data_IF_077235195246
#
_entry.id   IF_077235195246
#
_cell.length_a   1.000
_cell.length_b   1.000
_cell.length_c   1.000
_cell.angle_alpha   90.00
_cell.angle_beta   90.00
_cell.angle_gamma   90.00
#
_symmetry.space_group_name_H-M   'P 1'
#
loop_
_entity.id
_entity.type
_entity.pdbx_description
1 polymer ?
#
# COMPACT_ATOMS: atom_id res chain seq x y z
N UNK A 1 10.23 -17.79 -18.14
CA UNK A 1 9.66 -19.04 -18.07
C UNK A 1 10.57 -19.85 -17.13
N UNK A 2 11.25 -20.20 -16.71
CA UNK A 2 10.90 -21.14 -15.74
C UNK A 2 10.45 -20.82 -14.38
N UNK A 3 9.67 -20.13 -13.49
CA UNK A 3 9.29 -19.59 -12.95
C UNK A 3 7.96 -20.60 -13.04
N UNK A 4 7.06 -20.45 -13.87
CA UNK A 4 5.63 -20.98 -14.11
C UNK A 4 5.76 -22.72 -14.26
N UNK A 5 6.53 -22.78 -14.69
CA UNK A 5 7.21 -24.40 -14.87
C UNK A 5 7.44 -24.91 -13.04
N UNK A 6 8.47 -24.16 -12.44
CA UNK A 6 8.44 -23.98 -10.49
C UNK A 6 7.13 -24.60 -10.05
N UNK A 7 6.20 -23.30 -10.15
CA UNK A 7 4.99 -23.36 -9.41
C UNK A 7 3.89 -24.45 -9.97
N UNK A 8 4.07 -24.96 -11.38
CA UNK A 8 3.57 -26.04 -11.79
C UNK A 8 4.36 -27.25 -10.89
N UNK A 9 5.30 -27.57 -10.45
CA UNK A 9 6.34 -28.49 -10.12
C UNK A 9 5.29 -28.10 -8.32
N UNK A 10 5.56 -26.98 -7.97
CA UNK A 10 4.83 -27.33 -6.86
C UNK A 10 3.91 -27.03 -5.94
N UNK A 11 3.03 -26.94 -7.59
CA UNK A 11 1.53 -27.63 -7.43
C UNK A 11 1.22 -28.97 -7.54
N UNK A 12 1.69 -29.37 -8.63
CA UNK A 12 2.10 -31.13 -8.56
C UNK A 12 2.77 -31.44 -7.57
N UNK A 13 3.64 -30.79 -6.67
CA UNK A 13 4.26 -31.76 -5.60
C UNK A 13 3.01 -31.25 -4.29
N UNK A 14 2.76 -30.04 -4.29
CA UNK A 14 1.62 -29.68 -2.94
C UNK A 14 0.29 -31.12 -3.59
N UNK A 15 -0.20 -31.33 -5.06
CA UNK A 15 -1.04 -32.34 -5.24
C UNK A 15 -0.40 -33.53 -4.70
N UNK A 16 0.97 -33.60 -4.88
CA UNK A 16 1.31 -35.23 -4.17
C UNK A 16 1.50 -34.82 -2.45
N UNK A 17 0.92 -34.09 -1.86
CA UNK A 17 0.97 -33.59 -0.70
C UNK A 17 -0.25 -33.80 -0.17
N UNK A 18 -1.11 -33.31 -1.21
CA UNK A 18 -2.67 -33.34 -0.75
C UNK A 18 -2.77 -35.09 -0.96
N UNK A 19 -2.33 -35.62 -1.25
CA UNK A 19 -2.01 -37.40 -0.95
C UNK A 19 -2.04 -37.65 -0.27
N UNK A 20 -1.08 -37.03 0.85
CA UNK A 20 -0.73 -37.42 1.98
C UNK A 20 -2.27 -37.02 3.10
N UNK A 21 -2.60 -36.39 2.96
CA UNK A 21 -4.43 -35.88 3.23
C UNK A 21 -5.61 -37.35 2.68
N UNK A 22 -5.08 -38.26 2.28
CA UNK A 22 -5.84 -39.36 1.53
C UNK A 22 -6.52 -40.07 2.91
N UNK A 23 -5.73 -40.15 4.29
CA UNK A 23 -6.03 -40.97 5.37
C UNK A 23 -7.89 -40.28 6.11
N UNK A 24 -7.88 -38.54 5.49
CA UNK A 24 -9.26 -37.98 6.25
C UNK A 24 -10.27 -38.42 4.89
N UNK A 25 -11.16 -38.99 5.49
CA UNK A 25 -12.35 -39.31 4.12
C UNK A 25 -13.06 -37.76 4.59
N UNK A 26 -13.14 -37.12 3.56
CA UNK A 26 -13.87 -35.88 3.25
C UNK A 26 -15.23 -36.31 2.73
N UNK A 27 -16.50 -35.65 3.02
CA UNK A 27 -17.58 -36.08 2.13
C UNK A 27 -17.64 -36.04 0.84
N UNK A 28 -18.24 -36.75 -0.07
CA UNK A 28 -17.77 -36.36 -1.47
C UNK A 28 -19.10 -35.37 -1.75
N UNK A 29 -18.32 -34.33 -2.20
CA UNK A 29 -18.73 -32.87 -2.54
C UNK A 29 -19.94 -32.51 -3.83
N UNK A 30 -19.94 -34.31 -4.30
CA UNK A 30 -20.29 -34.26 -5.26
C UNK A 30 -21.64 -35.01 -5.32
N UNK A 31 -22.09 -36.01 -4.15
CA UNK A 31 -23.33 -36.58 -3.87
C UNK A 31 -24.42 -36.15 -3.99
N UNK A 32 -24.45 -34.98 -3.17
CA UNK A 32 -25.87 -34.01 -3.56
C UNK A 32 -25.53 -32.57 -4.06
N UNK A 33 -24.72 -33.01 -5.73
CA UNK A 33 -24.37 -31.50 -6.91
C UNK A 33 -25.05 -32.48 -7.53
N UNK A 34 -25.82 -31.65 -8.73
CA UNK A 34 -26.48 -31.64 -9.68
C UNK A 34 -25.56 -32.09 -10.75
N UNK A 35 -24.36 -31.99 -10.46
CA UNK A 35 -22.67 -31.89 -11.68
C UNK A 35 -22.55 -33.20 -11.51
N UNK A 36 -22.37 -33.80 -10.55
CA UNK A 36 -22.36 -35.48 -10.14
C UNK A 36 -22.95 -36.37 -11.28
N UNK A 37 -24.12 -36.10 -11.91
CA UNK A 37 -25.38 -36.59 -12.68
C UNK A 37 -24.57 -36.24 -14.28
N UNK A 38 -23.86 -35.24 -14.43
CA UNK A 38 -24.07 -34.86 -16.01
C UNK A 38 -22.69 -35.71 -16.52
N UNK A 39 -22.84 -36.47 -17.50
CA UNK A 39 -21.47 -37.20 -18.14
C UNK A 39 -20.49 -36.15 -18.24
N UNK A 40 -19.28 -36.82 -18.23
CA UNK A 40 -17.85 -36.11 -18.68
C UNK A 40 -18.32 -34.83 -19.74
N UNK A 41 -18.53 -35.46 -21.13
CA UNK A 41 -18.26 -34.47 -21.97
C UNK A 41 -19.38 -33.23 -21.39
N UNK A 42 -19.89 -33.35 -20.85
CA UNK A 42 -21.01 -31.98 -20.52
C UNK A 42 -19.90 -31.22 -19.77
N UNK A 43 -19.49 -31.87 -18.87
CA UNK A 43 -18.74 -31.41 -17.81
C UNK A 43 -17.48 -30.65 -18.58
N UNK A 44 -16.55 -31.52 -19.46
CA UNK A 44 -15.39 -30.74 -20.19
C UNK A 44 -16.01 -29.54 -21.21
N UNK A 45 -17.20 -29.74 -21.68
CA UNK A 45 -17.97 -28.86 -22.32
C UNK A 45 -18.33 -27.21 -21.82
N UNK A 46 -18.54 -27.56 -20.52
CA UNK A 46 -18.91 -26.68 -19.07
C UNK A 46 -17.45 -25.56 -19.20
N UNK A 47 -16.68 -26.59 -19.02
CA UNK A 47 -14.89 -26.08 -19.14
C UNK A 47 -14.59 -25.28 -20.09
N UNK A 48 -14.80 -25.62 -21.21
CA UNK A 48 -14.23 -25.24 -22.59
C UNK A 48 -15.12 -23.69 -22.78
N UNK A 49 -15.94 -23.70 -22.33
CA UNK A 49 -16.79 -22.20 -22.49
C UNK A 49 -16.20 -21.19 -21.39
N UNK A 50 -15.71 -22.31 -20.16
CA UNK A 50 -14.89 -21.09 -19.31
C UNK A 50 -14.01 -20.35 -19.99
N UNK A 51 -13.76 -18.89 -19.31
CA UNK A 51 -12.51 -18.30 -19.39
C UNK A 51 -11.40 -19.14 -18.98
N UNK A 52 -10.34 -19.34 -19.33
CA UNK A 52 -9.32 -20.49 -18.66
C UNK A 52 -9.19 -20.31 -17.15
N UNK A 53 -8.81 -18.97 -16.42
CA UNK A 53 -9.05 -18.80 -15.28
C UNK A 53 -10.03 -19.28 -14.27
N UNK A 54 -11.36 -19.04 -14.56
CA UNK A 54 -12.49 -19.82 -14.10
C UNK A 54 -12.69 -21.22 -14.50
N UNK A 55 -12.13 -21.67 -15.99
CA UNK A 55 -12.40 -23.77 -16.24
C UNK A 55 -11.32 -24.03 -15.29
N UNK A 56 -10.17 -23.54 -15.29
CA UNK A 56 -9.06 -23.75 -14.00
C UNK A 56 -9.40 -24.41 -12.63
N UNK A 57 -10.19 -22.95 -11.85
CA UNK A 57 -11.07 -22.83 -10.81
C UNK A 57 -11.86 -24.31 -10.56
N UNK A 58 -13.06 -24.35 -11.48
CA UNK A 58 -13.91 -25.29 -11.93
C UNK A 58 -13.26 -26.43 -11.84
N UNK A 59 -11.81 -26.63 -12.43
CA UNK A 59 -11.45 -28.10 -12.78
C UNK A 59 -11.08 -28.41 -10.67
N UNK A 60 -10.41 -27.71 -10.15
CA UNK A 60 -10.00 -27.75 -8.70
C UNK A 60 -11.29 -27.60 -7.72
N UNK A 61 -12.57 -27.34 -8.11
CA UNK A 61 -13.49 -27.23 -7.11
C UNK A 61 -13.79 -28.34 -6.20
N UNK A 62 -13.50 -29.73 -7.21
CA UNK A 62 -13.60 -31.03 -6.40
C UNK A 62 -12.96 -31.67 -7.36
N UNK A 63 -12.02 -33.29 -6.27
CA UNK A 63 -11.59 -33.96 -6.93
C UNK A 63 -12.06 -34.78 -7.84
N UNK A 64 -13.45 -34.86 -7.98
CA UNK A 64 -13.82 -35.82 -8.75
C UNK A 64 -13.96 -35.22 -10.75
N UNK A 65 -14.42 -33.90 -9.81
CA UNK A 65 -14.07 -33.58 -11.25
C UNK A 65 -12.59 -33.13 -12.21
N UNK A 66 -11.69 -32.78 -11.18
CA UNK A 66 -10.25 -32.86 -11.37
C UNK A 66 -9.91 -33.90 -12.64
N UNK A 67 -10.37 -34.86 -11.89
CA UNK A 67 -10.48 -36.60 -12.59
C UNK A 67 -11.31 -36.63 -13.88
N UNK A 68 -12.10 -36.02 -13.88
CA UNK A 68 -12.82 -36.13 -15.00
C UNK A 68 -12.55 -35.23 -16.00
N UNK A 69 -12.19 -34.04 -15.92
CA UNK A 69 -12.08 -33.26 -17.30
C UNK A 69 -10.72 -32.99 -17.16
N UNK A 70 -9.45 -33.47 -16.67
CA UNK A 70 -8.30 -33.09 -16.29
C UNK A 70 -7.47 -32.08 -16.48
N UNK A 71 -6.48 -31.97 -16.67
CA UNK A 71 -4.89 -31.19 -16.31
C UNK A 71 -5.00 -30.04 -17.00
N UNK A 72 -5.52 -30.17 -18.08
CA UNK A 72 -4.91 -28.97 -19.17
C UNK A 72 -5.14 -27.76 -19.05
N UNK A 73 -6.36 -27.19 -18.12
CA UNK A 73 -6.44 -25.73 -18.04
C UNK A 73 -5.64 -25.23 -17.12
N UNK A 74 -5.14 -26.11 -16.42
CA UNK A 74 -3.96 -25.80 -15.41
C UNK A 74 -2.74 -25.57 -16.22
N UNK A 75 -2.18 -26.27 -17.51
CA UNK A 75 -1.61 -26.33 -18.15
C UNK A 75 -1.39 -24.96 -18.86
N UNK A 76 -2.44 -24.56 -19.59
CA UNK A 76 -3.31 -23.25 -19.79
C UNK A 76 -2.82 -22.40 -19.35
N UNK A 77 -2.86 -21.99 -17.81
CA UNK A 77 -2.36 -20.91 -17.04
C UNK A 77 -0.79 -20.54 -16.95
N UNK A 78 -0.08 -21.57 -17.00
CA UNK A 78 1.77 -22.26 -16.85
C UNK A 78 2.19 -21.36 -18.45
N UNK A 79 1.23 -20.90 -19.35
CA UNK A 79 1.28 -20.23 -20.48
C UNK A 79 1.29 -18.69 -20.55
N UNK A 80 0.31 -18.49 -19.89
CA UNK A 80 -0.45 -16.83 -19.62
C UNK A 80 -0.06 -16.33 -18.19
N UNK A 81 0.56 -15.29 -17.93
CA UNK A 81 0.88 -14.57 -16.92
C UNK A 81 -0.58 -13.71 -16.19
N UNK A 82 -1.33 -13.30 -17.09
CA UNK A 82 -2.34 -12.92 -16.98
C UNK A 82 -3.26 -13.45 -16.02
N UNK A 83 -3.75 -14.56 -17.01
CA UNK A 83 -4.42 -15.68 -16.70
C UNK A 83 -4.62 -16.50 -15.25
N UNK A 84 -2.83 -16.20 -15.06
CA UNK A 84 -2.48 -17.08 -13.79
C UNK A 84 -2.53 -15.91 -12.46
N UNK A 85 -2.71 -14.43 -12.95
CA UNK A 85 -3.18 -13.63 -11.77
C UNK A 85 -4.69 -13.88 -11.83
N UNK A 86 -5.38 -13.41 -12.93
CA UNK A 86 -6.86 -13.89 -12.53
C UNK A 86 -7.19 -15.02 -12.05
N UNK A 87 -6.58 -15.98 -12.13
CA UNK A 87 -6.91 -17.03 -11.42
C UNK A 87 -6.57 -17.57 -9.93
N UNK A 88 -5.46 -16.58 -9.66
CA UNK A 88 -5.16 -16.64 -8.11
C UNK A 88 -5.50 -15.78 -7.64
N UNK A 89 -6.49 -14.44 -8.21
CA UNK A 89 -7.64 -13.75 -7.65
C UNK A 89 -8.78 -14.57 -6.85
N UNK A 90 -9.30 -15.19 -7.96
CA UNK A 90 -10.62 -16.40 -7.99
C UNK A 90 -10.28 -16.88 -6.56
N UNK A 91 -9.16 -17.43 -6.76
CA UNK A 91 -8.96 -18.93 -5.91
C UNK A 91 -8.68 -17.84 -4.71
N UNK A 92 -8.01 -16.13 -4.34
CA UNK A 92 -7.84 -15.39 -3.44
C UNK A 92 -9.41 -15.60 -2.00
N UNK A 93 -10.27 -15.59 -3.22
CA UNK A 93 -11.55 -14.92 -1.97
C UNK A 93 -11.87 -16.33 -1.29
N UNK A 94 -11.69 -17.93 -1.64
CA UNK A 94 -12.14 -18.81 -0.98
C UNK A 94 -11.15 -18.96 0.59
N UNK A 95 -9.66 -17.92 -0.07
CA UNK A 95 -8.76 -18.85 0.71
C UNK A 95 -8.41 -17.19 1.94
N UNK A 96 -9.39 -17.30 3.33
CA UNK A 96 -9.27 -16.20 4.38
C UNK A 96 -7.64 -15.87 4.69
N UNK A 97 -6.93 -16.52 4.23
CA UNK A 97 -5.28 -16.48 5.30
C UNK A 97 -4.21 -16.32 3.87
N UNK A 98 -4.84 -15.64 2.78
CA UNK A 98 -4.02 -15.70 1.68
C UNK A 98 -4.58 -14.47 0.56
N UNK A 99 -3.29 -13.81 0.07
CA UNK A 99 -3.66 -12.70 -0.70
C UNK A 99 -2.97 -13.03 -1.91
N UNK A 100 -3.22 -12.78 -3.24
CA UNK A 100 -2.85 -12.97 -4.78
C UNK A 100 -2.19 -11.65 -4.65
N UNK A 101 -0.60 -11.93 -5.08
CA UNK A 101 0.05 -10.87 -5.08
C UNK A 101 0.19 -10.78 -7.03
N UNK A 102 0.17 -9.43 -7.55
CA UNK A 102 0.15 -8.85 -8.39
C UNK A 102 1.90 -8.85 -9.01
N UNK A 103 2.66 -8.50 -8.65
CA UNK A 103 4.13 -8.55 -8.68
C UNK A 103 4.52 -9.91 -8.57
N UNK A 104 4.56 -10.39 -7.37
CA UNK A 104 4.75 -11.87 -7.34
C UNK A 104 3.93 -13.36 -8.30
N UNK A 105 3.12 -12.86 -8.53
CA UNK A 105 2.56 -13.92 -9.01
C UNK A 105 2.29 -15.34 -8.40
N UNK A 106 1.96 -14.94 -7.15
CA UNK A 106 1.40 -15.94 -6.05
C UNK A 106 0.35 -15.73 -4.93
N UNK A 107 0.05 -16.62 -4.54
CA UNK A 107 -0.65 -16.30 -3.08
C UNK A 107 0.46 -16.06 -1.92
N UNK A 108 0.13 -14.76 -1.63
CA UNK A 108 0.86 -14.77 -0.03
C UNK A 108 0.39 -15.04 1.05
N UNK A 109 0.84 -15.63 2.20
CA UNK A 109 -0.02 -16.42 3.58
C UNK A 109 0.22 -14.74 4.38
N UNK A 110 -0.75 -14.74 4.42
CA UNK A 110 -1.48 -13.04 6.01
C UNK A 110 -0.42 -13.35 7.40
N UNK A 111 0.15 -14.69 7.52
CA UNK A 111 0.83 -14.70 8.89
C UNK A 111 2.24 -14.90 8.44
N UNK A 112 2.68 -14.60 7.10
CA UNK A 112 3.83 -14.62 6.67
C UNK A 112 4.26 -12.80 7.10
N UNK A 113 3.15 -11.91 7.02
CA UNK A 113 3.51 -10.40 6.74
C UNK A 113 4.83 -9.77 7.15
N UNK A 114 5.45 -9.88 8.36
CA UNK A 114 6.59 -9.66 8.64
C UNK A 114 7.53 -9.67 7.29
N UNK A 115 7.43 -11.18 6.84
CA UNK A 115 8.79 -10.84 5.10
C UNK A 115 8.52 -9.79 4.06
N UNK A 116 7.61 -9.04 4.38
CA UNK A 116 7.29 -8.19 3.58
C UNK A 116 7.48 -6.89 4.06
N UNK A 117 8.66 -6.46 4.83
CA UNK A 117 8.60 -5.14 5.42
C UNK A 117 10.09 -5.03 5.81
N UNK A 118 10.43 -4.07 5.15
CA UNK A 118 12.61 -3.42 5.97
C UNK A 118 13.44 -3.65 4.78
N UNK A 119 14.57 -4.07 4.75
CA UNK A 119 15.71 -3.84 3.58
C UNK A 119 16.50 -5.64 4.17
N UNK A 120 16.32 -6.06 4.58
CA UNK A 120 17.12 -7.06 4.81
C UNK A 120 17.16 -8.25 4.39
N UNK A 121 16.46 -8.74 3.15
CA UNK A 121 16.29 -9.94 2.77
C UNK A 121 17.30 -10.59 2.07
N UNK A 122 17.60 -11.54 2.13
CA UNK A 122 18.85 -12.06 1.01
C UNK A 122 18.26 -12.54 -0.17
N UNK A 123 17.16 -12.61 -0.03
CA UNK A 123 16.68 -12.81 -1.38
C UNK A 123 14.91 -11.84 -1.31
N UNK A 124 15.22 -10.44 -2.30
CA UNK A 124 14.03 -10.01 -1.95
C UNK A 124 12.19 -10.62 -2.58
N UNK A 125 11.77 -10.62 -2.00
CA UNK A 125 10.30 -10.98 -3.01
C UNK A 125 10.27 -9.65 -4.17
N UNK A 126 9.44 -9.84 -5.41
CA UNK A 126 9.49 -9.19 -6.72
C UNK A 126 8.22 -7.87 -6.16
N UNK A 127 7.55 -8.25 -5.39
CA UNK A 127 6.89 -7.23 -4.59
C UNK A 127 7.36 -6.07 -3.80
N UNK A 128 8.47 -6.39 -3.30
CA UNK A 128 9.17 -4.91 -2.42
C UNK A 128 10.17 -4.51 -3.71
N UNK A 129 10.58 -5.26 -4.45
CA UNK A 129 11.03 -4.62 -5.75
C UNK A 129 10.34 -3.70 -6.45
N UNK A 130 9.37 -4.14 -6.61
CA UNK A 130 8.03 -3.06 -7.24
C UNK A 130 7.79 -1.61 -6.33
N UNK A 131 7.58 -1.84 -4.71
CA UNK A 131 7.46 -1.00 -3.88
C UNK A 131 8.65 -0.03 -4.15
N UNK A 132 9.76 -0.28 -4.24
CA UNK A 132 10.81 0.36 -4.16
C UNK A 132 11.03 1.01 -5.63
N UNK A 133 10.87 0.41 -6.92
CA UNK A 133 10.79 1.09 -8.41
C UNK A 133 9.54 2.31 -8.06
N UNK A 134 8.41 2.21 -7.23
CA UNK A 134 7.50 3.47 -7.25
C UNK A 134 7.45 3.97 -6.20
N UNK A 135 8.62 3.68 -5.92
CA UNK A 135 8.60 4.81 -4.35
C UNK A 135 8.02 4.69 -3.33
N UNK A 136 7.69 3.67 -3.29
CA UNK A 136 6.26 3.76 -1.50
C UNK A 136 7.10 3.75 -0.80
N UNK A 137 7.68 3.54 0.21
CA UNK A 137 8.55 4.02 1.14
C UNK A 137 9.08 5.67 0.94
N UNK A 138 9.15 6.57 -0.34
CA UNK A 138 9.50 7.86 -0.12
C UNK A 138 8.30 9.07 -0.03
N UNK A 139 7.22 8.14 -0.45
CA UNK A 139 5.52 9.19 -0.43
C UNK A 139 4.80 8.66 0.38
N UNK A 140 4.69 7.66 0.80
CA UNK A 140 4.41 7.16 2.04
C UNK A 140 4.97 7.03 3.15
N UNK A 141 5.87 6.09 3.62
CA UNK A 141 7.21 6.18 4.83
C UNK A 141 7.44 4.51 4.50
N UNK A 142 8.84 4.73 5.22
CA UNK A 142 9.88 3.55 4.93
C UNK A 142 9.52 2.19 5.43
N UNK A 143 8.33 2.17 6.00
CA UNK A 143 8.04 0.55 6.44
C UNK A 143 7.26 0.21 5.23
N UNK A 144 5.97 0.72 4.40
CA UNK A 144 5.16 0.94 4.55
C UNK A 144 5.63 -0.15 3.11
N UNK A 145 4.54 -1.00 2.91
CA UNK A 145 4.48 -2.30 2.25
C UNK A 145 3.08 -2.15 1.88
N UNK A 146 2.87 -2.35 -0.18
CA UNK A 146 1.73 -2.42 -0.29
C UNK A 146 1.21 -3.91 -0.66
N UNK A 147 1.58 -4.95 -0.23
CA UNK A 147 1.67 -6.22 0.04
C UNK A 147 0.74 -6.42 1.57
N UNK A 148 1.76 -6.09 2.27
CA UNK A 148 0.85 -5.85 3.86
C UNK A 148 -0.37 -4.78 4.32
N UNK A 149 -0.53 -3.79 3.28
CA UNK A 149 -1.83 -3.22 3.57
C UNK A 149 -2.95 -4.13 2.54
N UNK A 150 -2.51 -4.48 1.54
CA UNK A 150 -3.69 -5.76 1.16
C UNK A 150 -3.62 -6.78 1.79
N UNK A 151 -2.93 -7.17 2.47
CA UNK A 151 -3.34 -8.39 3.52
C UNK A 151 -3.83 -7.59 5.08
N UNK A 152 -3.58 -6.42 5.04
CA UNK A 152 -4.65 -5.70 6.51
C UNK A 152 -5.52 -5.44 5.94
N UNK A 153 -6.04 -4.83 4.72
CA UNK A 153 -7.32 -4.53 4.23
C UNK A 153 -7.95 -6.10 4.24
N UNK A 154 -7.77 -6.77 3.73
CA UNK A 154 -8.33 -8.43 3.51
C UNK A 154 -8.72 -8.94 5.05
N UNK A 155 -7.85 -8.99 5.92
CA UNK A 155 -8.26 -9.48 6.90
C UNK A 155 -9.10 -8.60 7.88
N UNK A 156 -9.38 -7.28 7.89
CA UNK A 156 -10.19 -6.31 8.65
C UNK A 156 -11.64 -6.50 8.11
N UNK A 157 -11.29 -7.02 6.74
CA UNK A 157 -12.86 -6.97 6.10
C UNK A 157 -13.36 -8.41 6.81
N UNK A 158 -12.41 -9.31 6.75
CA UNK A 158 -13.18 -10.48 7.36
C UNK A 158 -13.68 -10.50 8.31
N UNK A 159 -12.63 -10.07 9.29
CA UNK A 159 -12.60 -10.52 10.53
C UNK A 159 -12.59 -8.87 11.55
N UNK A 160 -13.11 -8.05 10.94
CA UNK A 160 -12.97 -6.30 11.55
C UNK A 160 -11.64 -6.51 12.55
N UNK A 161 -11.67 -5.39 13.40
CA UNK A 161 -10.61 -4.88 14.21
C UNK A 161 -10.26 -6.08 15.39
N UNK A 162 -9.65 -6.82 14.72
CA UNK A 162 -9.24 -8.06 15.79
C UNK A 162 -7.96 -7.96 16.05
N UNK A 163 -7.07 -8.36 17.01
CA UNK A 163 -5.92 -8.67 17.59
C UNK A 163 -5.11 -8.71 16.12
N UNK A 164 -5.29 -9.30 14.94
CA UNK A 164 -4.18 -9.48 14.00
C UNK A 164 -4.57 -8.61 12.72
N UNK A 165 -6.01 -8.07 12.42
CA UNK A 165 -5.60 -6.61 12.22
C UNK A 165 -4.82 -5.53 12.34
N UNK A 166 -5.00 -5.86 14.16
CA UNK A 166 -4.00 -4.36 14.69
C UNK A 166 -2.70 -4.90 14.29
N UNK A 167 -2.26 -6.53 14.11
CA UNK A 167 -0.98 -6.13 14.60
C UNK A 167 -0.16 -5.95 12.46
N UNK A 168 -1.40 -6.14 11.83
CA UNK A 168 -0.88 -5.44 10.30
C UNK A 168 -0.93 -4.39 10.67
N UNK A 169 -1.53 -3.53 11.27
CA UNK A 169 -1.33 -1.56 10.78
C UNK A 169 -0.35 -1.91 11.97
N UNK A 170 0.08 -2.62 12.71
CA UNK A 170 1.60 -2.10 13.67
C UNK A 170 2.67 -2.14 12.71
N UNK A 171 2.28 -3.66 11.63
CA UNK A 171 3.50 -3.57 11.21
C UNK A 171 3.88 -2.67 9.77
N UNK A 172 2.70 -1.62 9.85
CA UNK A 172 2.07 -0.93 8.68
C UNK A 172 2.76 0.49 9.12
N UNK A 173 2.83 0.96 10.43
CA UNK A 173 3.00 1.71 11.28
C UNK A 173 4.51 1.58 11.47
N UNK A 174 4.93 3.27 11.92
CA UNK A 174 6.64 3.43 12.27
C UNK A 174 6.55 3.90 14.15
N UNK A 175 7.07 3.38 14.83
CA UNK A 175 7.61 3.88 15.98
C UNK A 175 8.23 4.94 15.63
N UNK A 176 8.49 6.17 16.22
CA UNK A 176 9.40 7.18 16.56
C UNK A 176 10.95 6.87 16.02
N UNK A 177 11.42 6.87 14.96
CA UNK A 177 12.86 7.15 14.88
C UNK A 177 13.68 8.06 14.11
N UNK A 178 14.90 7.92 14.76
CA UNK A 178 15.57 9.73 14.56
C UNK A 178 16.62 9.21 13.88
N UNK A 179 17.16 9.75 12.83
CA UNK A 179 18.29 9.75 12.10
C UNK A 179 18.96 11.36 12.54
N UNK A 180 20.25 11.08 12.54
CA UNK A 180 21.41 12.14 12.35
C UNK A 180 21.44 12.40 10.97
N UNK A 181 21.88 13.14 11.07
CA UNK A 181 22.45 13.80 9.16
C UNK A 181 23.43 15.34 9.84
N UNK A 182 24.60 14.95 10.11
CA UNK A 182 25.51 16.17 11.07
C UNK A 182 24.79 16.63 11.82
N UNK A 183 24.74 18.38 11.73
CA UNK A 183 23.96 18.93 12.75
C UNK A 183 22.61 19.06 12.49
N UNK A 184 21.77 18.00 11.30
CA UNK A 184 20.27 18.17 11.50
C UNK A 184 20.05 16.60 11.55
N UNK A 185 18.86 16.70 12.87
CA UNK A 185 18.29 15.57 13.56
C UNK A 185 16.84 15.85 12.63
N UNK A 186 16.53 13.50 11.64
CA UNK A 186 15.21 14.09 11.40
C UNK A 186 14.09 12.88 12.91
N UNK A 187 13.43 13.18 13.29
CA UNK A 187 12.59 12.44 13.68
C UNK A 187 10.89 12.18 13.35
N UNK A 188 10.97 11.17 12.86
CA UNK A 188 10.09 10.53 11.91
C UNK A 188 8.98 9.57 12.93
N UNK A 189 7.95 9.65 13.03
CA UNK A 189 7.05 8.78 13.27
C UNK A 189 5.49 8.35 12.32
N UNK A 190 5.54 7.55 12.11
CA UNK A 190 3.81 7.08 10.93
C UNK A 190 3.12 5.89 11.26
N UNK A 191 1.39 6.56 11.60
CA UNK A 191 0.74 5.47 12.22
C UNK A 191 -0.44 4.82 10.93
N UNK A 192 -0.71 4.12 11.01
CA UNK A 192 -1.74 3.41 9.92
C UNK A 192 -3.48 3.09 10.92
N UNK A 193 -4.81 3.32 10.18
CA UNK A 193 -5.55 2.94 10.42
C UNK A 193 -6.71 2.96 9.64
N UNK A 194 -7.93 1.88 9.51
CA UNK A 194 -8.60 1.63 8.68
C UNK A 194 -10.28 2.23 9.26
N UNK A 195 -10.54 2.99 7.99
CA UNK A 195 -12.13 3.57 8.20
C UNK A 195 -12.97 3.17 6.99
N UNK A 196 -14.41 3.06 7.45
CA UNK A 196 -14.66 3.06 5.91
C UNK A 196 -14.22 2.17 5.04
N UNK A 197 -13.87 1.11 5.12
CA UNK A 197 -12.80 0.21 4.04
C UNK A 197 -11.43 0.94 2.93
N UNK A 198 -11.00 1.84 4.32
CA UNK A 198 -10.16 2.54 3.14
C UNK A 198 -9.49 2.67 4.24
N UNK A 199 -7.79 2.55 3.73
CA UNK A 199 -7.02 2.85 4.91
C UNK A 199 -5.88 4.15 4.96
N UNK A 200 -6.07 4.37 6.25
CA UNK A 200 -5.56 5.97 6.53
C UNK A 200 -4.11 5.92 7.16
N UNK A 201 -3.44 6.74 6.01
CA UNK A 201 -1.75 6.89 7.05
C UNK A 201 -1.67 8.43 7.81
N UNK A 202 -0.89 8.44 8.95
CA UNK A 202 -0.49 9.83 9.03
C UNK A 202 0.81 9.72 9.50
N UNK A 203 1.65 10.21 8.82
CA UNK A 203 2.80 10.42 8.95
C UNK A 203 3.90 11.76 9.47
N UNK A 204 4.42 11.89 10.51
CA UNK A 204 4.57 13.15 11.36
C UNK A 204 6.34 12.84 11.18
N UNK A 205 7.04 14.29 10.38
CA UNK A 205 8.19 14.50 10.34
C UNK A 205 8.58 15.97 11.06
N UNK A 206 9.85 15.64 11.98
CA UNK A 206 10.54 17.09 12.54
C UNK A 206 11.95 16.76 12.21
N UNK A 207 12.13 17.94 11.25
CA UNK A 207 13.61 18.06 11.17
C UNK A 207 14.08 19.22 12.47
N UNK A 208 15.61 19.18 13.18
CA UNK A 208 15.73 19.87 13.93
C UNK A 208 17.24 20.22 13.52
N UNK A 209 17.78 21.12 13.31
CA UNK A 209 19.04 21.76 13.23
C UNK A 209 19.69 23.25 13.46
N UNK A 210 20.89 23.49 12.72
CA UNK A 210 21.41 24.99 12.47
C UNK A 210 21.08 24.93 10.99
N UNK A 211 20.50 26.46 11.01
CA UNK A 211 20.50 27.17 9.81
C UNK A 211 21.17 26.35 8.82
N UNK A 212 22.79 26.38 8.88
CA UNK A 212 24.06 25.94 8.25
C UNK A 212 23.38 24.53 7.37
N UNK A 213 22.72 23.50 8.26
CA UNK A 213 22.62 22.57 7.54
C UNK A 213 21.55 22.04 7.06
N UNK A 214 20.23 22.91 6.96
CA UNK A 214 19.76 22.91 5.76
C UNK A 214 19.96 24.35 4.71
N UNK A 215 20.36 24.55 4.51
CA UNK A 215 21.42 25.57 3.03
C UNK A 215 22.38 24.34 2.70
N UNK A 216 23.04 23.59 3.04
CA UNK A 216 24.05 22.68 2.56
C UNK A 216 23.69 21.62 2.15
N UNK A 217 22.01 21.15 1.95
CA UNK A 217 21.09 20.41 1.34
C UNK A 217 20.59 18.81 1.77
N UNK A 218 20.53 19.31 2.85
CA UNK A 218 19.84 17.79 3.45
C UNK A 218 18.74 17.52 3.29
N UNK A 219 17.72 19.04 2.85
CA UNK A 219 15.89 18.84 2.84
C UNK A 219 16.55 19.53 1.33
N UNK A 220 17.23 18.83 -0.15
CA UNK A 220 16.37 19.77 -1.12
C UNK A 220 15.23 19.59 -1.58
N UNK A 221 14.90 18.16 -1.24
CA UNK A 221 13.62 18.01 -1.55
C UNK A 221 13.07 16.84 -0.66
N UNK A 222 12.01 17.02 -0.18
CA UNK A 222 10.90 16.69 0.80
C UNK A 222 9.52 16.55 0.41
N UNK A 223 9.47 15.16 -0.17
CA UNK A 223 7.86 14.92 -0.81
C UNK A 223 6.67 14.87 0.01
N UNK A 224 5.77 15.57 0.27
CA UNK A 224 4.38 15.52 0.50
C UNK A 224 3.30 14.04 -0.14
N UNK A 225 3.87 14.79 -1.74
CA UNK A 225 2.95 13.74 -2.50
C UNK A 225 3.74 14.02 -3.50
N UNK A 226 3.63 12.85 -4.87
CA UNK A 226 4.00 13.52 -6.17
C UNK A 226 3.88 14.87 -6.82
N UNK A 227 2.65 15.28 -5.89
CA UNK A 227 2.16 16.64 -6.50
C UNK A 227 2.67 17.82 -5.87
N UNK A 228 2.82 17.39 -4.49
CA UNK A 228 3.58 18.74 -3.60
C UNK A 228 4.97 18.41 -3.19
N UNK A 229 5.89 19.44 -3.37
CA UNK A 229 7.65 18.89 -2.55
C UNK A 229 7.40 20.45 -1.96
N UNK A 230 8.40 20.39 -0.76
CA UNK A 230 9.22 21.09 0.16
C UNK A 230 10.70 21.28 -0.72
N UNK A 231 10.82 22.81 -0.83
CA UNK A 231 11.78 23.32 -1.75
C UNK A 231 12.43 24.11 -0.47
N UNK A 232 13.44 24.38 -0.54
CA UNK A 232 14.58 25.47 0.29
C UNK A 232 14.52 26.57 -0.78
N UNK A 233 14.11 27.86 -0.56
CA UNK A 233 14.45 29.19 -1.65
C UNK A 233 15.49 30.01 -0.65
N UNK A 234 17.03 29.44 -1.15
CA UNK A 234 18.11 30.43 -1.36
C UNK A 234 18.51 30.66 0.26
N UNK A 235 19.27 31.90 0.02
CA UNK A 235 19.72 32.81 1.45
C UNK A 235 18.90 32.88 2.65
N UNK A 236 17.68 32.68 2.14
CA UNK A 236 16.66 33.50 3.96
C UNK A 236 16.34 31.74 3.88
N UNK A 237 16.26 31.66 5.18
CA UNK A 237 15.42 30.69 6.25
C UNK A 237 13.99 30.51 5.71
N UNK A 238 13.60 30.00 4.47
CA UNK A 238 12.17 30.32 3.79
C UNK A 238 12.16 29.32 3.72
N UNK A 239 11.10 28.22 3.46
CA UNK A 239 10.76 26.72 3.02
C UNK A 239 9.47 27.60 2.03
N UNK A 240 9.59 26.84 0.88
CA UNK A 240 8.53 26.87 -0.17
C UNK A 240 7.42 25.50 -0.42
N UNK A 241 6.34 25.43 -0.47
CA UNK A 241 5.70 24.24 -0.85
C UNK A 241 5.04 24.73 -2.05
N UNK A 242 6.03 23.69 -3.06
CA UNK A 242 5.84 24.09 -4.67
C UNK A 242 4.95 22.98 -5.18
N UNK A 243 3.88 23.19 -5.93
CA UNK A 243 3.12 22.29 -6.99
C UNK A 243 4.42 21.76 -8.26
N UNK A 244 4.40 20.45 -7.94
CA UNK A 244 5.74 20.01 -8.90
C UNK A 244 4.92 19.59 -10.31
N UNK A 245 3.49 19.57 -10.64
CA UNK A 245 2.77 18.83 -11.83
C UNK A 245 2.39 20.36 -12.53
N UNK A 246 3.46 21.02 -13.07
CA UNK A 246 3.18 21.81 -13.92
C UNK A 246 4.10 22.92 -15.32
N UNK A 247 4.06 22.32 -16.32
CA UNK A 247 4.62 22.50 -17.55
C UNK A 247 3.92 23.67 -18.37
N UNK A 248 2.70 24.37 -17.29
CA UNK A 248 2.18 25.38 -18.22
C UNK A 248 2.35 26.26 -17.14
N UNK A 249 3.52 27.28 -16.97
CA UNK A 249 3.64 28.76 -16.54
C UNK A 249 2.96 29.36 -15.06
N UNK A 250 2.18 29.05 -14.92
CA UNK A 250 1.34 29.02 -12.92
C UNK A 250 2.22 28.59 -12.38
N UNK A 251 3.28 28.26 -12.00
CA UNK A 251 3.38 27.43 -10.58
C UNK A 251 3.00 28.39 -9.23
N UNK A 252 1.71 27.35 -8.82
CA UNK A 252 1.21 27.96 -7.38
C UNK A 252 2.23 27.48 -6.29
N UNK A 253 2.91 28.60 -5.23
CA UNK A 253 3.50 27.93 -4.47
C UNK A 253 3.33 29.04 -3.23
N UNK A 254 3.10 28.41 -2.12
CA UNK A 254 2.46 28.90 -0.98
C UNK A 254 4.26 29.11 0.00
N UNK A 255 4.70 30.02 -0.06
CA UNK A 255 5.77 30.82 1.22
C UNK A 255 5.22 30.54 2.76
N UNK A 256 6.11 29.67 3.07
CA UNK A 256 6.19 29.06 4.82
C UNK A 256 7.35 30.48 5.31
N UNK A 257 7.59 31.65 5.48
CA UNK A 257 7.90 32.88 5.57
C UNK A 257 7.72 33.01 7.02
N UNK A 258 9.50 32.96 7.90
CA UNK A 258 9.18 33.57 9.04
C UNK A 258 9.69 35.21 9.42
N UNK A 259 8.00 35.74 9.22
CA UNK A 259 8.37 37.45 8.90
C UNK A 259 9.13 37.52 10.49
N UNK A 260 10.60 38.12 10.52
CA UNK A 260 10.68 38.62 12.02
C UNK A 260 10.27 39.98 12.52
N UNK A 261 8.81 39.23 13.06
CA UNK A 261 8.13 40.78 13.47
C UNK A 261 8.88 40.81 14.63
N UNK A 262 9.29 42.98 14.35
CA UNK A 262 9.90 43.24 15.27
C UNK A 262 8.93 43.28 16.66
N UNK A 263 8.97 42.79 17.93
CA UNK A 263 8.23 42.97 18.63
C UNK A 263 6.83 42.07 18.96
N UNK A 264 6.60 41.07 18.82
CA UNK A 264 5.40 40.39 18.81
C UNK A 264 5.82 38.77 19.08
N UNK A 265 5.96 38.45 19.89
CA UNK A 265 6.67 37.13 20.56
C UNK A 265 6.29 35.50 20.18
N UNK A 266 5.40 36.36 19.31
CA UNK A 266 4.94 34.82 18.91
C UNK A 266 3.94 34.54 17.36
N UNK A 267 4.86 35.14 16.44
CA UNK A 267 4.30 34.63 15.18
C UNK A 267 4.31 33.15 14.79
N UNK A 268 3.11 33.01 15.26
CA UNK A 268 3.04 30.95 14.56
C UNK A 268 2.76 30.98 13.59
N UNK A 269 3.59 30.40 13.00
CA UNK A 269 3.48 30.22 11.45
C UNK A 269 3.03 29.06 10.36
N UNK A 270 1.75 29.03 9.79
CA UNK A 270 1.39 28.15 9.12
C UNK A 270 0.52 26.80 9.73
N UNK A 271 0.03 27.05 10.57
CA UNK A 271 -0.87 25.47 11.31
C UNK A 271 -1.91 24.94 10.56
N UNK A 272 -2.23 25.61 10.06
CA UNK A 272 -3.43 25.70 8.74
C UNK A 272 -3.68 24.42 7.95
N UNK A 273 -4.52 23.72 8.32
CA UNK A 273 -4.50 22.19 7.34
C UNK A 273 -4.83 22.57 5.62
N UNK A 274 -4.17 22.31 5.47
CA UNK A 274 -3.77 22.15 3.01
C UNK A 274 -4.00 20.84 2.98
N UNK A 275 -4.51 20.47 1.35
CA UNK A 275 -4.90 19.75 0.91
C UNK A 275 -4.35 20.13 -0.41
N UNK A 276 -4.17 18.36 -1.09
CA UNK A 276 -3.33 18.39 -2.19
C UNK A 276 -4.89 18.48 -3.59
N UNK A 277 -4.74 18.91 -4.55
CA UNK A 277 -5.53 19.13 -5.60
C UNK A 277 -5.50 17.94 -6.32
N UNK A 278 -4.96 17.24 -6.26
CA UNK A 278 -4.96 15.44 -7.32
C UNK A 278 -4.56 15.00 -6.81
N UNK A 279 -4.85 14.43 -5.03
CA UNK A 279 -4.71 13.28 -4.68
C UNK A 279 -5.19 13.32 -3.02
N UNK A 280 -5.93 12.54 -2.69
CA UNK A 280 -6.39 12.47 -1.39
C UNK A 280 -5.94 12.42 0.25
N UNK A 281 -4.76 13.68 0.10
CA UNK A 281 -3.21 13.95 0.75
C UNK A 281 -3.85 15.52 1.51
N UNK A 282 -3.58 14.97 3.04
CA UNK A 282 -3.75 16.47 3.78
C UNK A 282 -2.21 17.01 4.28
N UNK A 283 -1.90 18.24 4.75
CA UNK A 283 -0.99 18.51 5.45
C UNK A 283 -1.02 19.67 5.99
N UNK A 284 -0.26 19.89 7.38
CA UNK A 284 0.55 21.12 8.18
C UNK A 284 1.86 21.00 7.99
N UNK A 285 2.36 22.14 8.12
CA UNK A 285 3.50 22.09 8.05
C UNK A 285 3.86 23.43 8.86
N UNK A 286 4.88 23.03 9.91
CA UNK A 286 5.49 24.65 11.00
C UNK A 286 6.80 25.03 10.80
N UNK A 287 6.69 26.02 11.58
CA UNK A 287 8.53 26.55 11.04
C UNK A 287 8.91 27.41 12.33
N UNK A 288 9.89 26.81 12.86
CA UNK A 288 10.26 27.43 13.88
C UNK A 288 11.28 27.77 13.99
N UNK A 289 11.86 29.36 14.31
CA UNK A 289 13.13 29.60 14.31
C UNK A 289 13.86 30.54 15.28
N UNK A 290 14.66 30.30 16.32
CA UNK A 290 15.03 30.40 17.19
C UNK A 290 16.45 30.84 16.97
N UNK A 291 16.96 32.20 18.20
CA UNK A 291 17.90 33.47 17.84
C UNK A 291 19.00 32.49 17.58
N UNK A 292 19.36 31.35 18.20
CA UNK A 292 20.30 30.58 18.34
C UNK A 292 20.80 29.88 17.09
N UNK A 293 19.75 30.20 15.87
CA UNK A 293 20.07 29.77 14.28
C UNK A 293 20.01 28.38 14.33
N UNK A 294 18.72 28.11 14.94
CA UNK A 294 18.42 26.56 15.08
C UNK A 294 16.98 26.34 14.55
N UNK A 295 16.75 26.17 13.54
CA UNK A 295 15.50 25.44 13.36
C UNK A 295 14.84 23.83 13.56
N UNK A 296 13.42 24.70 13.69
CA UNK A 296 12.88 23.40 13.83
C UNK A 296 11.52 23.51 12.52
N UNK A 297 11.42 22.54 11.67
CA UNK A 297 10.08 21.64 10.61
C UNK A 297 9.51 21.12 11.28
N UNK A 298 8.42 21.46 11.25
CA UNK A 298 7.46 20.02 11.67
C UNK A 298 6.08 20.19 9.88
N UNK A 299 5.87 18.45 9.76
CA UNK A 299 5.42 18.26 8.76
C UNK A 299 4.62 16.84 9.27
N UNK A 300 3.12 17.31 9.01
CA UNK A 300 2.45 16.45 9.19
C UNK A 300 1.83 16.18 8.11
N UNK A 301 1.52 14.88 7.69
CA UNK A 301 0.93 14.62 6.34
C UNK A 301 0.15 13.42 6.42
N UNK A 302 -1.07 13.45 5.87
CA UNK A 302 -2.90 12.66 6.24
C UNK A 302 -2.72 11.88 4.68
N UNK A 303 -2.95 10.70 4.87
CA UNK A 303 -3.42 10.16 3.31
C UNK A 303 -4.26 9.37 3.08
N UNK A 304 -5.35 9.37 2.40
CA UNK A 304 -6.08 7.88 2.18
C UNK A 304 -5.69 7.48 1.18
N UNK A 305 -5.50 6.37 1.13
CA UNK A 305 -5.12 5.16 0.20
C UNK A 305 -6.04 4.39 -0.27
N UNK A 306 -7.35 4.41 0.05
CA UNK A 306 -8.21 3.76 -0.59
C UNK A 306 -8.12 1.95 0.01
N UNK A 307 -8.65 1.03 -0.66
CA UNK A 307 -9.24 0.15 -0.78
C UNK A 307 -8.15 -1.36 -0.56
N UNK A 308 -7.05 -0.45 -1.40
CA UNK A 308 -6.13 -1.41 -1.77
C UNK A 308 -4.88 -0.91 -2.78
N UNK A 309 -3.94 -1.66 -3.12
CA UNK A 309 -3.02 -1.27 -3.74
C UNK A 309 -3.22 -0.91 -5.72
N UNK A 310 -4.88 -1.92 -5.74
CA UNK A 310 -4.94 -1.43 -7.43
C UNK A 310 -6.11 -0.32 -7.25
N UNK A 311 -6.62 0.20 -6.32
CA UNK A 311 -7.56 1.21 -6.61
C UNK A 311 -6.91 3.15 -7.07
N UNK A 312 -7.38 3.70 -7.44
CA UNK A 312 -6.90 4.52 -8.22
C UNK A 312 -6.77 5.75 -7.30
N UNK A 313 -7.15 5.47 -6.00
CA UNK A 313 -6.69 6.83 -4.81
C UNK A 313 -5.11 5.75 -4.20
N UNK A 314 -4.71 4.41 -4.36
CA UNK A 314 -3.37 4.36 -4.22
C UNK A 314 -2.70 4.82 -5.37
N UNK A 315 -2.97 4.63 -6.75
CA UNK A 315 -1.89 5.10 -8.06
C UNK A 315 -2.35 6.44 -7.83
N UNK A 316 -3.43 7.45 -7.65
CA UNK A 316 -2.48 8.75 -6.99
C UNK A 316 -1.81 9.29 -6.11
N UNK A 317 -1.23 8.42 -5.55
CA UNK A 317 -0.12 8.87 -4.43
C UNK A 317 1.48 8.49 -4.75
N UNK A 318 1.49 8.10 -6.74
CA UNK A 318 2.42 7.34 -7.45
C UNK A 318 2.84 8.61 -8.20
N UNK A 319 3.95 8.96 -8.95
CA UNK A 319 4.27 9.53 -10.24
C UNK A 319 3.58 8.70 -11.47
N UNK A 320 3.15 9.01 -11.59
CA UNK A 320 2.34 8.77 -13.35
C UNK A 320 3.19 8.08 -14.43
N UNK A 321 3.49 7.09 -14.64
CA UNK A 321 4.53 6.26 -15.71
C UNK A 321 4.11 7.24 -17.00
N UNK A 322 3.20 7.74 -17.61
CA UNK A 322 2.61 8.17 -18.94
C UNK A 322 3.08 9.91 -18.22
N UNK A 323 3.82 10.62 -18.83
CA UNK A 323 4.01 12.42 -18.71
C UNK A 323 3.27 12.71 -19.27
N UNK A 324 2.23 12.55 -20.08
CA UNK A 324 1.47 12.99 -21.21
C UNK A 324 0.21 12.79 -20.40
N UNK A 325 -0.07 12.82 -19.28
CA UNK A 325 -2.01 12.04 -18.39
C UNK A 325 -1.47 13.17 -17.56
N UNK A 326 -2.32 14.24 -17.35
CA UNK A 326 -2.37 14.73 -16.82
C UNK A 326 -3.29 14.43 -15.47
N UNK A 327 -3.21 14.29 -13.75
CA UNK A 327 -4.39 13.81 -13.03
C UNK A 327 -5.10 15.11 -13.05
N UNK A 328 -6.45 13.98 -13.00
CA UNK A 328 -7.67 15.36 -13.01
C UNK A 328 -7.35 15.90 -11.32
N UNK A 329 -7.82 17.27 -11.27
CA UNK A 329 -7.86 18.04 -10.39
C UNK A 329 -9.09 17.08 -9.56
N UNK A 330 -9.28 16.89 -8.15
CA UNK A 330 -10.22 16.14 -7.31
C UNK A 330 -10.87 16.93 -5.99
N UNK A 331 -11.99 16.95 -5.36
CA UNK A 331 -12.35 17.64 -4.67
C UNK A 331 -13.03 16.40 -3.39
N UNK A 332 -12.59 17.12 -2.10
CA UNK A 332 -12.80 16.43 -0.97
C UNK A 332 -12.72 17.44 0.26
N UNK A 333 -13.38 17.40 1.19
CA UNK A 333 -13.49 17.97 2.62
C UNK A 333 -12.58 18.41 2.77
N UNK A 334 -12.17 19.65 3.27
CA UNK A 334 -11.20 19.76 4.61
C UNK A 334 -11.08 19.35 6.02
N UNK A 335 -10.11 18.54 6.47
CA UNK A 335 -10.05 18.03 7.60
C UNK A 335 -10.63 16.61 7.91
N UNK A 336 -11.43 16.02 6.51
CA UNK A 336 -12.08 14.76 6.46
C UNK A 336 -11.15 13.77 6.76
N UNK A 337 -9.33 13.41 6.40
CA UNK A 337 -8.69 13.13 6.59
C UNK A 337 -7.93 12.62 7.38
N UNK A 338 -7.64 13.79 7.93
CA UNK A 338 -7.06 14.32 9.36
C UNK A 338 -8.02 13.96 10.64
N UNK A 339 -9.19 14.01 10.65
CA UNK A 339 -9.85 13.63 11.13
C UNK A 339 -9.96 12.60 11.80
N UNK A 340 -9.50 11.11 10.78
CA UNK A 340 -9.58 10.13 11.28
C UNK A 340 -8.77 9.62 12.54
N UNK A 341 -7.36 10.46 12.49
CA UNK A 341 -6.14 10.46 13.63
C UNK A 341 -6.77 11.64 14.83
N UNK A 342 -7.90 12.36 14.94
CA UNK A 342 -8.04 13.03 16.22
C UNK A 342 -9.08 12.32 16.99
N UNK A 343 -9.93 11.65 16.54
CA UNK A 343 -10.92 10.28 17.12
C UNK A 343 -9.68 9.32 18.70
N UNK A 344 -9.91 10.21 19.67
CA UNK A 344 -9.54 10.08 20.92
C UNK A 344 -10.17 8.39 20.84
N UNK A 345 -9.35 7.29 20.74
CA UNK A 345 -10.38 6.10 21.12
C UNK A 345 -11.53 5.80 21.81
N UNK A 346 -12.28 5.65 21.41
CA UNK A 346 -13.85 5.84 21.87
C UNK A 346 -14.68 4.52 21.64
N UNK A 347 -14.20 4.11 20.72
CA UNK A 347 -14.43 2.79 20.21
C UNK A 347 -14.18 1.50 20.92
N UNK A 348 -14.54 2.01 22.12
CA UNK A 348 -15.16 0.75 23.13
C UNK A 348 -15.72 -0.57 22.20
N UNK A 349 -15.71 -1.41 21.81
CA UNK A 349 -16.61 -2.20 21.37
C UNK A 349 -17.52 -2.92 22.66
N UNK A 350 -18.74 -2.80 22.73
CA UNK A 350 -19.41 -3.40 23.24
C UNK A 350 -19.19 -4.90 23.31
N UNK A 351 -19.43 -5.75 24.46
CA UNK A 351 -18.48 -7.07 24.47
C UNK A 351 -19.85 -7.50 25.18
#
# INVERSE_FOLDING_TARGET
>A
MNYAKRLFVLFRQRIKRFSRYFAVQRPNSLENSLLAKLPTELLQQIANDLPVASAASFSLSCRHILLLIGTQYLENLATSSHETLVFLKLVEHDLQDQIACNSCRKLHRIKNARKYIGYHHLVEPDCLVDDRKARVYGYIHQKFSSTVFKMAMKHHHLFGYDARSRQLLNLLSVESYTHGWRTLVKKQDAECRIKNGSLFTCKRVAFHGTYTAFERGSIRFFEICPHLELESIGRSASLRITSSYHVSRKRSSRLLHCEKSSNTKEGDLCSELQQCRYCRTEYTAGFEYDDGCTIKLTITIWKDLGQGPEAEEWKAHFPLPDRRSFPQPIQFHGGEIASVFQEKGTDLCPR
#
